data_IF_321569303886
#
_entry.id   IF_321569303886
#
_cell.length_a   1.000
_cell.length_b   1.000
_cell.length_c   1.000
_cell.angle_alpha   90.00
_cell.angle_beta   90.00
_cell.angle_gamma   90.00
#
_symmetry.space_group_name_H-M   'P 1'
#
loop_
_entity.id
_entity.type
_entity.pdbx_description
1 polymer ?
#
# COMPACT_ATOMS: atom_id res chain seq x y z
N UNK A 1 26.37 1.18 -5.52
CA UNK A 1 26.53 1.35 -7.06
C UNK A 1 26.47 3.30 -6.36
N UNK A 2 27.66 3.92 -6.72
CA UNK A 2 27.68 5.42 -6.60
C UNK A 2 27.24 5.78 -7.85
N UNK A 3 26.38 6.76 -7.91
CA UNK A 3 25.59 7.58 -8.95
C UNK A 3 26.87 8.54 -9.67
N UNK A 4 27.97 9.30 -9.24
CA UNK A 4 28.84 9.62 -9.43
C UNK A 4 30.28 9.17 -10.07
N UNK A 5 29.79 7.32 -9.93
CA UNK A 5 30.75 6.70 -11.20
C UNK A 5 30.04 6.59 -12.27
N UNK A 6 29.02 7.23 -12.92
CA UNK A 6 27.88 7.09 -13.95
C UNK A 6 27.70 8.34 -14.53
N UNK A 7 28.57 9.33 -13.91
CA UNK A 7 28.65 10.95 -14.63
C UNK A 7 30.21 11.03 -15.66
N UNK A 8 29.67 11.04 -16.48
CA UNK A 8 30.95 11.19 -17.83
C UNK A 8 31.42 12.51 -17.21
N UNK A 9 33.21 13.16 -16.38
CA UNK A 9 33.87 13.91 -16.23
C UNK A 9 34.14 15.04 -16.78
N UNK A 10 33.94 14.69 -18.06
CA UNK A 10 34.05 16.17 -19.38
C UNK A 10 32.89 16.53 -19.27
N UNK A 11 31.90 16.01 -20.58
CA UNK A 11 30.29 16.43 -20.30
C UNK A 11 29.56 17.07 -19.12
N UNK A 12 29.85 16.46 -18.03
CA UNK A 12 29.40 16.67 -16.80
C UNK A 12 27.86 15.95 -17.03
N UNK A 13 27.12 14.96 -17.86
CA UNK A 13 26.07 14.65 -18.08
C UNK A 13 26.61 12.92 -18.12
N UNK A 14 25.54 12.05 -17.91
CA UNK A 14 25.24 10.50 -17.84
C UNK A 14 25.75 10.24 -18.64
N UNK A 15 26.57 8.91 -18.50
CA UNK A 15 27.64 7.99 -19.51
C UNK A 15 26.46 7.21 -20.12
N UNK A 16 26.18 7.22 -21.31
CA UNK A 16 25.19 6.58 -21.42
C UNK A 16 25.59 4.60 -21.83
N UNK A 17 26.71 4.34 -22.15
CA UNK A 17 26.87 3.54 -22.37
C UNK A 17 27.20 2.70 -21.21
N UNK A 18 27.90 3.56 -20.08
CA UNK A 18 28.09 3.23 -18.51
C UNK A 18 26.50 2.91 -18.29
N UNK A 19 25.65 3.75 -18.18
CA UNK A 19 23.94 3.31 -17.67
C UNK A 19 23.46 2.19 -18.28
N UNK A 20 23.69 1.81 -19.70
CA UNK A 20 23.02 0.58 -20.60
C UNK A 20 23.83 -0.94 -20.17
N UNK A 21 25.04 -0.40 -19.98
CA UNK A 21 25.74 -1.95 -19.45
C UNK A 21 25.21 -2.46 -18.06
N UNK A 22 24.80 -1.58 -16.70
CA UNK A 22 24.33 -1.92 -15.91
C UNK A 22 22.54 -2.74 -15.30
N UNK A 23 21.98 -1.54 -16.19
CA UNK A 23 20.60 -1.61 -16.20
C UNK A 23 20.03 -2.21 -16.94
N UNK A 24 18.91 -2.31 -16.84
CA UNK A 24 18.13 -3.30 -17.84
C UNK A 24 17.31 -1.71 -18.76
N UNK A 25 16.82 -2.12 -20.13
CA UNK A 25 16.73 -0.95 -21.11
C UNK A 25 15.45 0.05 -20.74
N UNK A 26 14.78 -0.35 -19.77
CA UNK A 26 13.99 0.41 -19.29
C UNK A 26 13.89 1.21 -18.13
N UNK A 27 14.71 0.81 -17.41
CA UNK A 27 15.49 1.22 -16.40
C UNK A 27 16.24 2.56 -16.60
N UNK A 28 17.84 2.04 -17.34
CA UNK A 28 18.74 2.88 -18.13
C UNK A 28 17.65 4.36 -18.80
N UNK A 29 17.04 3.98 -19.59
CA UNK A 29 15.96 5.15 -20.33
C UNK A 29 15.30 6.00 -19.01
N UNK A 30 14.77 5.43 -18.05
CA UNK A 30 14.13 6.24 -16.81
C UNK A 30 15.50 6.79 -16.24
N UNK A 31 16.82 6.09 -16.30
CA UNK A 31 17.54 6.97 -15.09
C UNK A 31 18.57 8.36 -16.11
N UNK A 32 18.63 7.93 -17.37
CA UNK A 32 18.79 9.08 -18.16
C UNK A 32 18.26 10.77 -18.15
N UNK A 33 16.78 10.16 -17.37
CA UNK A 33 16.20 11.49 -17.31
C UNK A 33 16.09 12.18 -16.61
N UNK A 34 17.40 11.32 -15.54
CA UNK A 34 17.11 12.06 -14.31
C UNK A 34 18.11 13.17 -14.33
N UNK A 35 17.66 14.78 -14.07
CA UNK A 35 18.44 15.82 -13.86
C UNK A 35 19.38 15.60 -13.17
N UNK A 36 20.60 16.15 -13.46
CA UNK A 36 21.79 15.71 -12.37
C UNK A 36 22.27 17.28 -11.93
N UNK A 37 22.37 17.10 -10.96
CA UNK A 37 23.09 18.55 -9.57
C UNK A 37 24.25 19.28 -10.56
N UNK A 38 23.88 20.41 -10.68
CA UNK A 38 25.20 21.62 -11.27
C UNK A 38 26.16 21.82 -9.92
N UNK A 39 25.94 21.42 -8.86
CA UNK A 39 26.21 21.58 -7.85
C UNK A 39 27.14 20.18 -7.33
N UNK A 40 28.43 19.97 -7.29
CA UNK A 40 29.27 19.12 -6.85
C UNK A 40 29.30 18.66 -5.95
N UNK A 41 28.79 17.69 -5.04
CA UNK A 41 28.75 16.94 -3.73
C UNK A 41 28.31 16.03 -4.23
N UNK A 42 28.83 15.03 -2.41
CA UNK A 42 28.87 13.81 -2.52
C UNK A 42 27.20 13.35 -3.06
N UNK A 43 27.34 11.79 -3.42
CA UNK A 43 25.88 11.39 -3.38
C UNK A 43 25.09 11.32 -2.01
N UNK A 44 24.05 11.32 -2.18
CA UNK A 44 23.20 11.17 -1.05
C UNK A 44 21.60 10.03 -1.56
N UNK A 45 21.25 9.86 -0.77
CA UNK A 45 19.96 9.01 -0.78
C UNK A 45 19.30 10.01 -0.59
N UNK A 46 17.97 10.10 -1.83
CA UNK A 46 16.58 10.78 -1.90
C UNK A 46 15.64 10.42 -2.07
N UNK A 47 14.79 10.44 -1.07
CA UNK A 47 13.22 9.77 -1.12
C UNK A 47 12.58 10.74 -2.31
N UNK A 48 12.46 10.32 -2.94
CA UNK A 48 11.58 10.53 -4.56
C UNK A 48 9.97 10.58 -4.13
N UNK A 49 9.06 10.39 -3.03
CA UNK A 49 7.88 10.75 -3.02
C UNK A 49 8.09 12.01 -2.01
N UNK A 50 8.81 13.03 -2.07
CA UNK A 50 8.73 13.80 -1.48
C UNK A 50 9.83 15.07 -2.51
N UNK A 51 8.97 16.34 -2.31
CA UNK A 51 9.77 17.24 -3.14
C UNK A 51 10.92 17.79 -2.86
N UNK A 52 11.10 17.54 -1.04
CA UNK A 52 12.71 18.02 -0.48
C UNK A 52 13.35 17.00 -0.57
N UNK A 53 13.15 15.40 -1.44
CA UNK A 53 13.83 14.34 -1.35
C UNK A 53 14.37 13.86 -0.08
N UNK A 54 12.98 14.46 1.33
CA UNK A 54 13.46 13.33 2.83
C UNK A 54 12.43 12.77 2.99
N UNK A 55 13.30 11.52 3.48
CA UNK A 55 12.26 10.15 4.01
C UNK A 55 11.91 10.71 5.23
N UNK A 56 10.32 10.16 5.03
CA UNK A 56 9.43 10.36 6.20
C UNK A 56 8.95 9.11 6.62
N UNK A 57 8.32 8.84 8.06
CA UNK A 57 7.35 7.79 7.97
C UNK A 57 5.78 8.38 7.75
N UNK A 58 5.45 9.18 7.60
CA UNK A 58 4.06 9.43 7.32
C UNK A 58 4.31 9.22 5.56
N UNK A 59 5.24 10.03 4.90
CA UNK A 59 5.19 10.12 3.47
C UNK A 59 5.29 8.19 3.05
N UNK A 60 6.30 7.51 3.51
CA UNK A 60 6.36 6.21 3.43
C UNK A 60 4.92 5.33 3.48
N UNK A 61 4.15 5.87 4.60
CA UNK A 61 2.58 5.67 5.37
C UNK A 61 1.76 5.43 3.87
N UNK A 62 1.89 6.98 3.30
CA UNK A 62 0.86 7.13 2.00
C UNK A 62 1.39 6.01 1.09
N UNK A 63 2.61 6.15 0.76
CA UNK A 63 3.14 5.57 -0.64
C UNK A 63 2.45 3.67 -0.30
N UNK A 64 2.80 3.40 0.29
CA UNK A 64 2.35 2.07 0.99
C UNK A 64 1.11 1.50 0.98
N UNK A 65 0.31 2.62 1.54
CA UNK A 65 -1.08 2.63 0.84
C UNK A 65 -2.00 2.53 0.02
N UNK A 66 -0.81 3.98 -0.83
CA UNK A 66 -1.31 3.95 -2.56
C UNK A 66 -1.27 2.83 -3.33
N UNK A 67 -0.02 1.66 -2.93
CA UNK A 67 0.65 0.85 -3.77
C UNK A 67 -0.83 -0.63 -3.64
N UNK A 68 -0.77 -0.64 -2.04
CA UNK A 68 -1.42 -1.46 -1.23
C UNK A 68 -3.37 -1.85 -2.32
N UNK A 69 -3.85 -0.26 -2.37
CA UNK A 69 -4.93 -0.10 -3.34
C UNK A 69 -5.02 -0.15 -4.45
N UNK A 70 -3.94 0.21 -5.21
CA UNK A 70 -3.86 0.13 -6.47
C UNK A 70 -4.08 -1.69 -6.93
N UNK A 71 -3.33 -2.57 -5.93
CA UNK A 71 -3.68 -3.75 -6.29
C UNK A 71 -5.16 -4.47 -6.07
N UNK A 72 -5.91 -3.42 -5.59
CA UNK A 72 -7.35 -3.81 -4.82
C UNK A 72 -8.32 -3.14 -5.90
N UNK A 73 -9.60 -4.14 -6.74
CA UNK A 73 -10.49 -3.69 -7.52
C UNK A 73 -11.11 -2.56 -6.97
N UNK A 74 -11.08 -1.12 -7.41
CA UNK A 74 -11.54 0.23 -7.05
C UNK A 74 -13.22 -0.42 -6.13
N UNK A 75 -13.28 -1.32 -5.33
CA UNK A 75 -14.50 -0.40 -4.35
C UNK A 75 -15.06 0.61 -3.48
N UNK A 76 -14.08 0.73 -3.39
CA UNK A 76 -14.43 2.25 -2.44
C UNK A 76 -15.09 3.18 -2.61
N UNK A 77 -15.24 3.35 -4.14
CA UNK A 77 -15.82 4.21 -4.98
C UNK A 77 -17.53 3.84 -4.84
N UNK A 78 -17.61 2.55 -5.12
CA UNK A 78 -18.81 1.80 -4.89
C UNK A 78 -19.87 1.60 -3.50
N UNK A 79 -19.26 1.98 -2.71
CA UNK A 79 -19.94 1.64 -0.98
C UNK A 79 -20.27 2.95 -0.49
N UNK A 80 -19.63 4.24 -1.13
CA UNK A 80 -19.93 5.22 -0.64
C UNK A 80 -21.97 5.41 -0.19
N UNK A 81 -22.55 5.43 -1.72
CA UNK A 81 -24.00 5.30 -1.23
C UNK A 81 -24.63 4.54 0.04
N UNK A 82 -23.97 3.44 -0.11
CA UNK A 82 -24.43 2.17 0.82
C UNK A 82 -24.19 2.83 2.09
N UNK A 83 -22.75 3.63 2.70
CA UNK A 83 -22.61 4.23 4.05
C UNK A 83 -23.09 5.01 4.53
N UNK A 84 -23.57 6.05 3.24
CA UNK A 84 -24.37 7.19 3.73
C UNK A 84 -26.13 6.78 3.88
N UNK A 85 -26.47 5.80 3.43
CA UNK A 85 -27.84 5.07 3.32
C UNK A 85 -27.79 4.36 5.01
N UNK A 86 -26.50 3.59 5.50
CA UNK A 86 -27.04 2.83 6.91
C UNK A 86 -26.16 4.00 7.99
N UNK A 87 -25.65 5.31 7.67
CA UNK A 87 -25.70 5.97 9.04
C UNK A 87 -26.78 7.19 8.92
N UNK A 88 -27.75 7.01 7.88
CA UNK A 88 -29.05 7.87 7.76
C UNK A 88 -30.16 7.11 8.46
N UNK A 89 -30.25 5.46 8.57
CA UNK A 89 -30.84 4.97 8.89
C UNK A 89 -31.75 4.90 10.13
N UNK A 90 -32.97 4.65 10.44
CA UNK A 90 -32.91 5.20 12.21
C UNK A 90 -33.32 4.44 12.62
N UNK A 91 -31.79 3.24 12.56
CA UNK A 91 -31.60 2.54 13.72
C UNK A 91 -30.65 3.12 15.06
N UNK A 92 -30.64 2.30 16.12
CA UNK A 92 -29.52 2.81 17.34
C UNK A 92 -28.33 2.44 16.81
N UNK A 93 -27.13 3.37 17.31
CA UNK A 93 -26.19 3.61 17.02
C UNK A 93 -24.83 1.87 16.90
N UNK A 94 -25.56 1.18 18.03
CA UNK A 94 -24.98 -0.04 18.40
C UNK A 94 -25.36 -0.98 16.83
N UNK A 95 -26.35 -1.05 16.77
CA UNK A 95 -26.56 -1.94 15.00
C UNK A 95 -25.84 -1.41 13.71
N UNK A 96 -25.60 0.27 13.64
CA UNK A 96 -25.01 0.94 12.59
C UNK A 96 -23.47 0.51 12.55
N UNK A 97 -22.57 0.25 14.00
CA UNK A 97 -21.62 0.21 13.96
C UNK A 97 -20.88 -1.45 13.80
N UNK A 98 -22.34 -2.15 14.29
CA UNK A 98 -22.53 -3.89 14.01
C UNK A 98 -22.73 -4.20 12.63
N UNK A 99 -23.60 -3.32 11.30
CA UNK A 99 -23.84 -3.90 10.32
C UNK A 99 -22.07 -3.10 9.45
N UNK A 100 -21.99 -2.22 10.06
CA UNK A 100 -20.59 -1.64 9.24
C UNK A 100 -18.97 -2.48 9.59
N UNK A 101 -19.21 -3.08 10.50
CA UNK A 101 -18.10 -4.35 11.30
C UNK A 101 -18.56 -5.77 10.48
N UNK A 102 -19.70 -5.87 10.17
CA UNK A 102 -20.11 -6.96 9.05
C UNK A 102 -19.76 -6.90 7.92
N UNK A 103 -20.09 -5.85 7.17
CA UNK A 103 -19.84 -5.41 5.99
C UNK A 103 -19.13 -4.98 5.73
N UNK A 104 -17.80 -5.28 6.38
CA UNK A 104 -16.59 -4.74 5.97
C UNK A 104 -15.00 -6.30 6.31
N UNK A 105 -16.37 -7.20 6.88
CA UNK A 105 -15.32 -8.51 7.33
C UNK A 105 -14.53 -8.12 8.41
N UNK A 106 -14.84 -7.19 9.86
CA UNK A 106 -14.33 -6.96 10.71
C UNK A 106 -14.57 -7.04 12.12
N UNK A 107 -15.58 -8.20 12.08
CA UNK A 107 -15.85 -9.18 12.98
C UNK A 107 -14.36 -9.93 13.56
N UNK A 108 -14.75 -10.01 14.88
CA UNK A 108 -13.82 -11.09 15.45
C UNK A 108 -14.48 -12.41 15.31
N UNK A 109 -15.07 -12.88 14.09
CA UNK A 109 -14.98 -14.23 13.84
C UNK A 109 -14.19 -15.40 14.51
N UNK A 110 -13.72 -16.36 14.12
CA UNK A 110 -13.07 -17.51 14.00
C UNK A 110 -12.19 -16.94 12.92
N UNK A 111 -12.11 -17.02 11.77
CA UNK A 111 -11.37 -16.56 10.58
C UNK A 111 -10.62 -15.28 10.88
N UNK A 112 -11.56 -14.46 11.22
CA UNK A 112 -10.47 -12.96 11.58
C UNK A 112 -10.27 -12.59 12.83
N UNK A 113 -10.16 -13.63 13.32
CA UNK A 113 -9.16 -13.55 14.59
C UNK A 113 -7.78 -14.15 14.73
N UNK A 114 -7.89 -15.43 13.83
CA UNK A 114 -6.39 -15.76 13.24
C UNK A 114 -5.52 -14.96 12.40
N UNK A 115 -6.01 -14.12 12.15
CA UNK A 115 -5.29 -12.90 10.95
C UNK A 115 -4.66 -12.12 12.14
N UNK A 116 -4.97 -11.92 13.86
CA UNK A 116 -4.81 -10.92 14.32
C UNK A 116 -4.07 -11.68 15.43
N UNK A 117 -4.07 -12.91 15.96
CA UNK A 117 -3.45 -13.71 16.88
C UNK A 117 -3.33 -15.40 16.22
N UNK A 118 -2.34 -15.61 16.46
CA UNK A 118 -2.05 -17.26 16.31
C UNK A 118 -2.31 -18.16 17.12
N UNK A 119 -3.12 -19.10 17.35
CA UNK A 119 -3.52 -20.09 18.19
C UNK A 119 -4.86 -20.03 18.08
N UNK A 120 -5.58 -19.13 18.00
CA UNK A 120 -6.99 -19.20 18.35
C UNK A 120 -8.17 -20.33 17.54
N UNK A 121 -8.82 -20.73 17.88
CA UNK A 121 -9.90 -21.78 17.60
C UNK A 121 -10.51 -21.21 16.72
N UNK A 122 -10.81 -21.60 14.72
CA UNK A 122 -11.12 -21.29 14.05
C UNK A 122 -12.28 -22.22 13.47
N UNK A 123 -13.10 -23.20 14.03
CA UNK A 123 -13.84 -23.74 14.20
C UNK A 123 -15.40 -23.11 14.47
N UNK A 124 -16.35 -23.14 13.89
CA UNK A 124 -17.74 -23.06 14.65
C UNK A 124 -18.03 -23.59 15.62
N UNK A 125 -18.40 -22.82 16.82
CA UNK A 125 -18.56 -23.45 18.58
C UNK A 125 -20.48 -24.39 17.83
N UNK A 126 -20.98 -24.11 17.29
CA UNK A 126 -22.39 -24.40 17.55
C UNK A 126 -22.26 -25.64 16.24
N UNK A 127 -21.60 -25.64 14.93
CA UNK A 127 -21.68 -26.49 14.25
C UNK A 127 -20.46 -27.65 13.98
N UNK A 128 -19.42 -27.02 14.74
CA UNK A 128 -17.80 -27.64 14.71
C UNK A 128 -17.54 -28.45 13.71
N UNK A 129 -17.82 -27.95 12.46
CA UNK A 129 -17.92 -28.79 11.16
C UNK A 129 -16.66 -27.97 10.10
N UNK A 130 -17.31 -26.46 9.66
CA UNK A 130 -16.55 -25.90 9.22
C UNK A 130 -16.10 -24.40 9.98
N UNK A 131 -15.77 -23.70 9.01
CA UNK A 131 -14.96 -22.96 9.82
C UNK A 131 -15.53 -21.44 9.93
N UNK A 132 -15.84 -20.46 11.39
CA UNK A 132 -16.59 -19.69 11.49
C UNK A 132 -16.33 -18.16 10.93
N UNK A 133 -17.03 -18.41 9.42
CA UNK A 133 -16.49 -16.70 8.90
C UNK A 133 -17.96 -16.17 9.00
N UNK A 134 -17.98 -14.90 8.39
CA UNK A 134 -19.39 -14.27 8.60
C UNK A 134 -20.80 -14.46 7.97
N UNK A 135 -20.15 -15.18 6.82
CA UNK A 135 -21.25 -16.11 6.08
C UNK A 135 -22.02 -17.27 6.98
N UNK A 136 -21.02 -18.35 7.35
CA UNK A 136 -21.38 -19.10 8.26
C UNK A 136 -22.07 -18.53 9.37
N UNK A 137 -21.82 -17.76 10.32
CA UNK A 137 -22.19 -16.92 10.94
C UNK A 137 -23.76 -16.20 11.31
N UNK A 138 -24.09 -16.05 10.18
CA UNK A 138 -25.00 -14.82 9.82
C UNK A 138 -25.76 -15.04 8.89
N UNK A 139 -25.65 -15.97 7.87
CA UNK A 139 -26.00 -16.08 6.40
C UNK A 139 -26.56 -17.85 6.51
#
# INVERSE_FOLDING_TARGET
MRVCERIDAYTKDWSYSLVHERFWREEADIILVIPLSMIYGDDFVVWHHTACGKFSVWSSYHVTVSLANQSQPSTSLSRSPLWKALWQANVPRKIRVFTWKLAQNALLLGVNSQKRMQDLEIMCPFCQHEEEDVAHAFL
#
